data_IF_331671155890
#
_entry.id   IF_331671155890
#
_cell.length_a   1.000
_cell.length_b   1.000
_cell.length_c   1.000
_cell.angle_alpha   90.00
_cell.angle_beta   90.00
_cell.angle_gamma   90.00
#
_symmetry.space_group_name_H-M   'P 1'
#
loop_
_entity.id
_entity.type
_entity.pdbx_description
1 polymer ?
#
# COMPACT_ATOMS: atom_id res chain seq x y z
N UNK A 1 39.72 28.61 16.55
CA UNK A 1 39.29 26.99 16.27
C UNK A 1 38.19 26.54 17.18
N UNK A 2 37.31 27.50 17.11
CA UNK A 2 35.92 27.03 18.17
C UNK A 2 34.72 28.10 17.79
N UNK A 3 34.97 29.29 16.51
CA UNK A 3 34.21 30.20 16.49
C UNK A 3 33.11 29.71 15.39
N UNK A 4 32.68 28.65 14.96
CA UNK A 4 32.30 28.01 13.64
C UNK A 4 31.31 26.79 14.51
N UNK A 5 31.12 26.81 15.56
CA UNK A 5 30.23 25.93 16.69
C UNK A 5 28.50 26.59 16.59
N UNK A 6 28.92 27.65 16.82
CA UNK A 6 27.56 29.01 17.12
C UNK A 6 26.32 29.19 15.79
N UNK A 7 26.43 28.75 14.65
CA UNK A 7 25.57 28.65 13.72
C UNK A 7 24.46 28.07 14.10
N UNK A 8 22.96 28.37 14.04
CA UNK A 8 21.74 27.85 14.65
C UNK A 8 22.07 27.25 13.81
N UNK A 9 21.11 25.90 13.17
CA UNK A 9 20.64 25.14 12.05
C UNK A 9 19.47 26.08 11.40
N UNK A 10 19.95 27.15 10.88
CA UNK A 10 18.64 28.03 10.28
C UNK A 10 17.91 27.38 9.24
N UNK A 11 19.00 26.91 8.88
CA UNK A 11 18.80 25.55 7.27
C UNK A 11 17.92 24.32 7.49
N UNK A 12 17.70 24.19 8.59
CA UNK A 12 16.56 23.23 9.45
C UNK A 12 14.97 23.71 9.29
N UNK A 13 14.82 24.37 9.23
CA UNK A 13 13.24 25.23 9.44
C UNK A 13 12.91 25.27 7.54
N UNK A 14 12.22 23.92 7.76
CA UNK A 14 11.74 24.01 6.33
C UNK A 14 10.98 25.36 5.59
N UNK A 15 11.07 25.55 4.86
CA UNK A 15 11.14 27.32 3.91
C UNK A 15 9.38 27.12 3.56
N UNK A 16 8.92 27.77 3.96
CA UNK A 16 7.26 28.41 3.52
C UNK A 16 6.85 27.51 2.84
N UNK A 17 6.98 27.84 1.09
CA UNK A 17 7.36 27.18 0.37
C UNK A 17 7.45 25.52 0.39
N UNK A 18 7.80 24.86 1.18
CA UNK A 18 8.33 23.01 1.39
C UNK A 18 6.97 22.45 2.54
N UNK A 19 6.78 23.55 3.57
CA UNK A 19 5.71 23.16 4.09
C UNK A 19 4.15 23.24 3.14
N UNK A 20 4.38 23.95 2.15
CA UNK A 20 3.19 24.31 1.60
C UNK A 20 2.88 22.93 0.32
N UNK A 21 4.19 22.47 -0.10
CA UNK A 21 4.21 21.53 -0.88
C UNK A 21 3.71 20.28 0.00
N UNK A 22 5.17 19.99 1.24
CA UNK A 22 4.26 18.55 1.88
C UNK A 22 2.61 18.55 2.32
N UNK A 23 2.46 19.56 2.80
CA UNK A 23 0.89 20.00 3.01
C UNK A 23 -0.22 19.36 2.01
N UNK A 24 0.49 19.39 0.90
CA UNK A 24 -0.48 19.25 -0.53
C UNK A 24 -0.47 17.68 -0.88
N UNK A 25 0.68 17.02 -0.45
CA UNK A 25 1.00 15.41 -0.65
C UNK A 25 0.04 14.88 0.64
N UNK A 26 0.18 15.35 2.03
CA UNK A 26 -0.46 14.85 3.02
C UNK A 26 -1.81 14.54 2.39
N UNK A 27 -2.84 15.68 2.05
CA UNK A 27 -4.03 15.86 1.67
C UNK A 27 -4.26 14.54 0.58
N UNK A 28 -2.76 14.63 -0.38
CA UNK A 28 -3.78 13.64 -1.47
C UNK A 28 -3.23 11.91 -0.73
N UNK A 29 -2.39 11.88 0.28
CA UNK A 29 -2.31 10.80 0.99
C UNK A 29 -3.59 10.43 1.96
N UNK A 30 -4.11 11.22 2.44
CA UNK A 30 -5.21 11.07 3.49
C UNK A 30 -6.56 10.76 2.30
N UNK A 31 -6.49 11.45 1.17
CA UNK A 31 -8.18 11.30 0.20
C UNK A 31 -8.11 9.91 -0.43
N UNK A 32 -6.71 9.39 -0.14
CA UNK A 32 -6.78 7.57 -1.03
C UNK A 32 -6.96 7.06 0.29
N UNK A 33 -6.40 7.31 1.25
CA UNK A 33 -6.64 6.53 2.71
C UNK A 33 -7.91 6.23 3.00
N UNK A 34 -8.48 7.84 2.54
CA UNK A 34 -10.25 7.46 3.08
C UNK A 34 -11.02 6.29 2.19
N UNK A 35 -10.01 6.55 0.88
CA UNK A 35 -10.77 5.76 -0.29
C UNK A 35 -10.67 4.44 -0.10
N UNK A 36 -9.47 4.07 0.16
CA UNK A 36 -9.19 2.36 0.93
C UNK A 36 -10.29 1.92 1.71
N UNK A 37 -10.73 2.38 3.01
CA UNK A 37 -10.98 2.48 4.04
C UNK A 37 -12.75 2.18 3.49
N UNK A 38 -12.76 3.24 3.18
CA UNK A 38 -14.48 2.96 1.73
C UNK A 38 -14.41 2.09 1.24
N UNK A 39 -13.53 1.49 0.24
CA UNK A 39 -13.55 0.34 -0.53
C UNK A 39 -13.73 -0.97 0.73
N UNK A 40 -12.96 -0.68 1.48
CA UNK A 40 -13.44 -1.97 2.40
C UNK A 40 -14.07 -2.50 3.33
N UNK A 41 -14.93 -0.82 3.68
CA UNK A 41 -15.81 -1.07 4.20
C UNK A 41 -17.28 -1.84 3.13
N UNK A 42 -17.33 -1.31 2.09
CA UNK A 42 -18.19 -1.86 0.94
C UNK A 42 -18.22 -3.35 0.78
N UNK A 43 -16.64 -3.68 0.57
CA UNK A 43 -16.32 -5.25 0.45
C UNK A 43 -17.19 -6.28 1.65
N UNK A 44 -16.55 -5.52 2.85
CA UNK A 44 -16.97 -6.23 4.09
C UNK A 44 -18.91 -5.79 4.08
N UNK A 45 -19.65 -5.01 3.87
CA UNK A 45 -21.17 -4.74 3.36
C UNK A 45 -21.46 -5.59 2.73
N UNK A 46 -20.77 -5.75 1.63
CA UNK A 46 -21.25 -6.82 0.51
C UNK A 46 -21.46 -8.24 0.85
N UNK A 47 -20.54 -8.12 1.77
CA UNK A 47 -20.13 -10.12 2.05
C UNK A 47 -20.84 -10.44 3.17
N UNK A 48 -20.42 -9.15 4.00
CA UNK A 48 -21.75 -9.35 5.74
C UNK A 48 -23.37 -9.16 5.54
N UNK A 49 -23.69 -8.85 4.73
CA UNK A 49 -24.90 -8.62 4.44
C UNK A 49 -25.97 -9.60 4.20
N UNK A 50 -24.95 -11.10 3.66
CA UNK A 50 -25.23 -12.30 3.22
C UNK A 50 -25.96 -12.82 1.98
N UNK A 51 -26.45 -11.09 1.42
CA UNK A 51 -27.31 -10.91 0.27
C UNK A 51 -26.54 -11.59 -1.10
N UNK A 52 -25.93 -12.34 -1.00
CA UNK A 52 -24.95 -13.23 -2.31
C UNK A 52 -24.74 -14.43 -1.58
N UNK A 53 -24.85 -15.42 -2.38
CA UNK A 53 -24.48 -16.99 -1.88
C UNK A 53 -23.13 -16.60 -2.12
N UNK A 54 -22.35 -17.83 -0.86
CA UNK A 54 -21.07 -17.87 -0.51
C UNK A 54 -20.18 -17.97 -1.77
N UNK A 55 -20.86 -18.84 -2.74
CA UNK A 55 -20.07 -19.80 -3.86
C UNK A 55 -19.89 -17.82 -4.58
N UNK A 56 -20.28 -16.99 -4.72
CA UNK A 56 -20.15 -15.78 -5.51
C UNK A 56 -19.58 -14.64 -4.72
N UNK A 57 -19.09 -14.54 -3.32
CA UNK A 57 -19.08 -14.00 -2.64
C UNK A 57 -17.46 -13.73 -2.35
N UNK A 58 -16.68 -15.38 -2.24
CA UNK A 58 -15.49 -15.56 -2.30
C UNK A 58 -14.89 -15.16 -3.79
N UNK A 59 -15.34 -15.48 -4.37
CA UNK A 59 -14.37 -14.46 -5.53
C UNK A 59 -14.44 -13.18 -6.23
N UNK A 60 -15.63 -13.26 -5.64
CA UNK A 60 -15.93 -11.10 -5.52
C UNK A 60 -14.93 -10.59 -5.01
N UNK A 61 -15.10 -11.28 -3.43
CA UNK A 61 -13.91 -10.65 -2.43
C UNK A 61 -12.64 -10.81 -2.90
N UNK A 62 -12.41 -12.06 -3.29
CA UNK A 62 -10.44 -12.30 -3.71
C UNK A 62 -10.38 -10.85 -4.93
N UNK A 63 -11.19 -10.49 -5.80
CA UNK A 63 -11.30 -9.32 -6.75
C UNK A 63 -10.93 -7.96 -6.04
N UNK A 64 -11.87 -8.15 -5.35
CA UNK A 64 -11.91 -6.79 -4.24
C UNK A 64 -10.47 -6.23 -3.94
N UNK A 65 -10.07 -7.58 -3.00
CA UNK A 65 -8.45 -7.95 -2.61
C UNK A 65 -7.50 -7.50 -3.10
N UNK A 66 -7.52 -8.33 -4.52
CA UNK A 66 -6.49 -7.85 -5.38
C UNK A 66 -6.32 -6.47 -6.06
N UNK A 67 -7.82 -5.54 -6.18
CA UNK A 67 -7.46 -3.90 -6.40
C UNK A 67 -7.21 -3.47 -5.44
N UNK A 68 -7.44 -3.70 -3.93
CA UNK A 68 -6.82 -3.05 -2.91
C UNK A 68 -5.32 -3.19 -2.70
N UNK A 69 -5.07 -4.66 -3.30
CA UNK A 69 -3.19 -4.71 -3.08
C UNK A 69 -2.75 -3.78 -4.20
N UNK A 70 -3.41 -3.16 -5.19
CA UNK A 70 -2.71 -2.85 -6.43
C UNK A 70 -3.15 -1.16 -5.98
N UNK A 71 -4.10 -1.03 -5.13
CA UNK A 71 -4.18 0.22 -5.26
C UNK A 71 -3.36 0.99 -4.19
N UNK A 72 -3.09 -0.01 -3.37
CA UNK A 72 -2.20 0.30 -2.01
C UNK A 72 -0.49 0.34 -2.83
N UNK A 73 -0.35 -0.73 -3.60
CA UNK A 73 0.99 -0.60 -4.08
C UNK A 73 1.15 0.85 -5.13
N UNK A 74 0.28 1.24 -5.69
CA UNK A 74 0.21 2.58 -6.50
C UNK A 74 -0.05 4.00 -5.30
N UNK A 75 -0.90 3.67 -4.64
CA UNK A 75 -0.18 4.71 -3.64
C UNK A 75 0.68 4.44 -2.53
N UNK A 76 1.33 3.89 -1.62
CA UNK A 76 2.11 3.43 -1.16
C UNK A 76 3.41 3.65 -1.85
N UNK A 77 3.04 3.21 -3.12
CA UNK A 77 4.17 3.77 -4.36
C UNK A 77 4.44 5.02 -5.20
N UNK A 78 3.36 5.72 -4.67
CA UNK A 78 3.07 7.12 -5.16
C UNK A 78 4.23 8.56 -4.03
N UNK A 79 5.47 7.81 -4.30
CA UNK A 79 6.87 8.44 -3.98
C UNK A 79 6.64 9.34 -5.04
N UNK A 80 6.20 10.70 -5.00
CA UNK A 80 6.22 12.00 -5.78
C UNK A 80 7.27 12.25 -6.42
N UNK A 81 8.96 11.49 -6.15
CA UNK A 81 10.12 12.08 -6.01
C UNK A 81 11.05 11.11 -6.58
N UNK A 82 11.12 11.18 -7.62
CA UNK A 82 12.60 10.62 -8.11
C UNK A 82 13.63 9.37 -7.36
N UNK A 83 13.18 7.96 -7.49
CA UNK A 83 14.48 7.74 -8.06
C UNK A 83 13.60 5.98 -8.08
N UNK A 84 13.43 5.25 -9.17
CA UNK A 84 13.41 4.38 -9.26
C UNK A 84 14.02 2.71 -8.43
N UNK A 85 14.51 2.53 -7.86
CA UNK A 85 15.05 1.91 -6.95
C UNK A 85 14.29 1.36 -5.44
N UNK A 86 13.10 1.56 -5.16
CA UNK A 86 12.10 1.29 -3.63
C UNK A 86 11.19 0.76 -4.67
N UNK A 87 10.31 1.17 -5.59
CA UNK A 87 9.33 0.63 -5.83
C UNK A 87 9.59 -0.93 -6.70
N UNK A 88 10.41 -0.86 -7.64
CA UNK A 88 10.98 -2.08 -8.21
C UNK A 88 11.15 -2.93 -7.23
N UNK A 89 12.55 -2.60 -6.28
CA UNK A 89 12.33 -3.56 -5.44
C UNK A 89 11.37 -4.26 -4.53
N UNK A 90 10.14 -3.54 -3.89
CA UNK A 90 9.26 -3.80 -2.92
C UNK A 90 8.64 -4.80 -3.97
N UNK A 91 8.31 -4.95 -5.24
CA UNK A 91 7.44 -5.81 -6.49
C UNK A 91 8.50 -6.95 -6.77
N UNK A 92 9.82 -6.72 -7.03
CA UNK A 92 10.22 -8.26 -6.83
C UNK A 92 10.06 -9.13 -5.38
N UNK A 93 10.87 -8.38 -4.48
CA UNK A 93 10.08 -9.05 -2.88
C UNK A 93 8.99 -9.33 -2.56
N UNK A 94 7.82 -9.20 -2.87
CA UNK A 94 6.31 -9.24 -3.58
C UNK A 94 6.53 -10.80 -4.55
N UNK A 95 6.93 -10.74 -5.35
CA UNK A 95 7.15 -11.81 -6.44
C UNK A 95 7.95 -12.87 -5.86
N UNK A 96 8.94 -12.30 -5.15
CA UNK A 96 9.93 -13.95 -4.75
C UNK A 96 8.77 -14.12 -3.29
N UNK A 97 8.26 -13.48 -2.74
CA UNK A 97 7.64 -14.06 -2.04
C UNK A 97 6.21 -15.15 -2.22
N UNK A 98 5.49 -14.29 -3.26
CA UNK A 98 4.32 -14.82 -3.87
C UNK A 98 4.54 -15.90 -4.29
N UNK A 99 5.51 -16.05 -5.39
CA UNK A 99 5.95 -17.49 -5.65
C UNK A 99 5.86 -18.75 -4.57
N UNK A 100 7.28 -18.89 -4.08
CA UNK A 100 7.18 -19.90 -2.97
C UNK A 100 5.75 -20.23 -2.21
N UNK A 101 5.37 -19.13 -1.65
CA UNK A 101 3.78 -19.25 -0.75
C UNK A 101 2.83 -20.19 -1.68
N UNK A 102 2.46 -19.65 -2.80
CA UNK A 102 1.69 -20.38 -3.62
C UNK A 102 2.21 -22.14 -4.33
N UNK A 103 3.91 -22.40 -4.72
CA UNK A 103 4.04 -23.28 -4.66
C UNK A 103 4.12 -23.92 -3.41
N UNK A 104 4.38 -23.93 -2.29
CA UNK A 104 3.96 -24.19 -0.68
C UNK A 104 2.51 -24.83 -0.68
N UNK A 105 1.86 -23.70 -0.98
CA UNK A 105 -0.34 -24.15 -1.01
C UNK A 105 -0.26 -25.41 -1.74
N UNK A 106 0.28 -25.16 -3.03
CA UNK A 106 -0.16 -26.00 -4.08
C UNK A 106 0.42 -27.47 -4.04
N UNK A 107 1.61 -27.41 -3.29
CA UNK A 107 2.36 -28.83 -2.99
C UNK A 107 1.48 -29.13 -1.76
N UNK A 108 1.27 -28.28 -0.62
CA UNK A 108 0.57 -28.58 0.48
C UNK A 108 -0.92 -29.25 0.34
N UNK A 109 -1.86 -28.53 -0.34
CA UNK A 109 -3.14 -29.33 -1.28
C UNK A 109 -2.98 -30.43 -1.78
N UNK A 110 -2.14 -30.44 -2.93
CA UNK A 110 -2.05 -31.95 -3.38
C UNK A 110 -1.60 -32.59 -2.47
N UNK A 111 -0.45 -32.81 -1.68
CA UNK A 111 0.06 -33.56 -0.58
C UNK A 111 -1.50 -34.20 0.27
N UNK A 112 -2.40 -33.06 1.02
CA UNK A 112 -3.26 -33.16 1.14
C UNK A 112 -4.53 -33.56 0.79
N UNK A 113 -4.81 -33.80 -0.69
CA UNK A 113 -5.67 -34.08 -1.57
C UNK A 113 -5.56 -35.63 -2.26
N UNK A 114 -4.53 -36.63 -1.77
CA UNK A 114 -4.21 -38.07 -1.96
C UNK A 114 -4.11 -38.76 -0.86
#
# INVERSE_FOLDING_TARGET
MADNLSTPFEKSAMTEEEKRQTSKEIRKQIVVFALMIFLTIMSFLAVGADIIPRSFAIPFILLLAVVQLALQLIFFMHLKDKDHGWATAFMISGIFVTVPTIAALMLLLGVTKY
#
